data_IF_105019104277
#
_entry.id   IF_105019104277
#
_cell.length_a   1.000
_cell.length_b   1.000
_cell.length_c   1.000
_cell.angle_alpha   90.00
_cell.angle_beta   90.00
_cell.angle_gamma   90.00
#
_symmetry.space_group_name_H-M   'P 1'
#
loop_
_entity.id
_entity.type
_entity.pdbx_description
1 polymer ?
#
# COMPACT_ATOMS: atom_id res chain seq x y z
N UNK A 1 2.74 -13.76 20.84
CA UNK A 1 1.71 -13.19 19.82
C UNK A 1 1.55 -14.56 18.68
N UNK A 2 0.37 -14.54 18.48
CA UNK A 2 0.46 -15.43 17.40
C UNK A 2 0.74 -14.85 15.83
N UNK A 3 1.01 -15.73 14.77
CA UNK A 3 1.56 -14.89 13.70
C UNK A 3 2.60 -13.96 13.44
N UNK A 4 3.82 -14.48 14.56
CA UNK A 4 5.01 -13.27 14.60
C UNK A 4 6.11 -14.47 14.26
N UNK A 5 6.73 -14.16 13.28
CA UNK A 5 7.82 -15.47 12.62
C UNK A 5 8.91 -14.35 12.39
N UNK A 6 10.40 -15.27 12.16
CA UNK A 6 11.19 -14.51 11.61
C UNK A 6 11.20 -14.26 10.27
N UNK A 7 11.60 -12.47 10.03
CA UNK A 7 11.56 -11.98 8.95
C UNK A 7 12.72 -11.04 8.19
N UNK A 8 12.66 -11.49 6.95
CA UNK A 8 13.77 -10.36 6.44
C UNK A 8 13.45 -9.11 6.41
N UNK A 9 14.30 -8.20 6.65
CA UNK A 9 14.32 -6.83 6.47
C UNK A 9 15.25 -6.26 5.54
N UNK A 10 14.77 -5.95 4.46
CA UNK A 10 15.07 -5.47 3.24
C UNK A 10 15.88 -3.69 4.09
N UNK A 11 16.70 -2.99 4.02
CA UNK A 11 17.25 -2.22 4.90
C UNK A 11 18.64 -1.55 4.02
N UNK A 12 18.47 -0.17 3.76
CA UNK A 12 20.01 0.16 3.30
C UNK A 12 20.81 0.67 4.22
N UNK A 13 19.95 0.75 5.46
CA UNK A 13 20.96 1.18 6.75
C UNK A 13 21.63 -0.26 7.68
N UNK A 14 22.85 -0.58 7.25
CA UNK A 14 23.38 -1.77 7.24
C UNK A 14 23.41 -1.55 8.66
N UNK A 15 23.39 -0.98 10.03
CA UNK A 15 23.18 -0.67 11.39
C UNK A 15 22.07 -1.48 11.75
N UNK A 16 20.83 -1.87 10.87
CA UNK A 16 19.80 -2.98 11.21
C UNK A 16 19.99 -3.84 11.05
N UNK A 17 19.33 -4.78 11.80
CA UNK A 17 19.32 -6.34 11.77
C UNK A 17 18.91 -6.38 10.17
N UNK A 18 19.44 -7.70 9.22
CA UNK A 18 18.74 -8.38 8.04
C UNK A 18 17.44 -9.32 8.66
N UNK A 19 17.44 -9.81 10.10
CA UNK A 19 16.59 -10.08 10.03
C UNK A 19 15.56 -10.00 11.97
N UNK A 20 14.46 -9.48 11.34
CA UNK A 20 13.51 -9.32 12.77
C UNK A 20 12.29 -10.01 13.28
N UNK A 21 11.99 -10.84 14.31
CA UNK A 21 10.60 -11.28 14.53
C UNK A 21 9.38 -10.04 14.82
N UNK A 22 8.52 -10.27 13.95
CA UNK A 22 7.68 -9.54 13.26
C UNK A 22 6.09 -10.26 12.91
N UNK A 23 5.38 -9.17 12.54
CA UNK A 23 4.28 -9.55 11.77
C UNK A 23 4.50 -9.09 10.90
N UNK A 24 4.19 -10.07 9.35
CA UNK A 24 3.90 -9.85 8.22
C UNK A 24 2.36 -9.19 7.58
N UNK A 25 2.31 -7.89 7.56
CA UNK A 25 0.97 -7.65 7.42
C UNK A 25 0.53 -6.63 5.96
N UNK A 26 -0.33 -7.01 5.01
CA UNK A 26 -0.48 -6.79 3.83
C UNK A 26 -1.66 -5.38 4.17
N UNK A 27 -1.13 -4.62 3.51
CA UNK A 27 -1.88 -3.39 3.59
C UNK A 27 -2.82 -2.51 2.26
N UNK A 28 -4.01 -2.34 2.20
CA UNK A 28 -4.55 -1.65 1.11
C UNK A 28 -5.06 -0.40 1.59
N UNK A 29 -4.92 0.55 0.63
CA UNK A 29 -5.69 1.95 0.73
C UNK A 29 -6.10 2.32 -0.83
N UNK A 30 -7.29 3.36 -0.51
CA UNK A 30 -7.82 4.23 -1.96
C UNK A 30 -6.93 5.70 -1.50
N UNK A 31 -6.50 6.08 -3.01
CA UNK A 31 -6.49 7.38 -3.44
C UNK A 31 -7.82 8.12 -3.03
N UNK A 32 -7.87 9.15 -2.34
CA UNK A 32 -9.05 10.55 -2.11
C UNK A 32 -8.48 11.60 -2.38
N UNK A 33 -9.38 12.52 -2.79
CA UNK A 33 -8.99 13.78 -2.86
C UNK A 33 -8.77 14.74 -4.05
N UNK A 34 -7.79 15.41 -4.49
CA UNK A 34 -7.56 16.44 -5.81
C UNK A 34 -6.05 16.36 -6.01
N UNK A 35 -5.64 17.01 -7.24
CA UNK A 35 -4.70 16.82 -8.19
C UNK A 35 -3.61 16.91 -6.89
N UNK A 36 -3.66 18.27 -6.21
CA UNK A 36 -2.47 18.86 -5.32
C UNK A 36 -3.12 17.72 -3.70
N UNK A 37 -4.15 17.11 -3.44
CA UNK A 37 -4.48 16.87 -2.32
C UNK A 37 -5.04 15.53 -1.78
N UNK A 38 -4.51 14.53 -2.28
CA UNK A 38 -4.15 12.95 -2.39
C UNK A 38 -4.48 12.63 -1.21
N UNK A 39 -4.76 12.54 -0.41
CA UNK A 39 -4.95 11.17 1.11
C UNK A 39 -5.06 9.53 0.33
N UNK A 40 -4.51 8.54 0.93
CA UNK A 40 -4.73 7.52 1.10
C UNK A 40 -5.91 6.91 2.14
N UNK A 41 -6.32 6.82 1.79
CA UNK A 41 -7.56 5.76 2.99
C UNK A 41 -7.10 4.80 3.08
N UNK A 42 -7.15 3.98 4.61
CA UNK A 42 -6.70 2.75 4.44
C UNK A 42 -7.87 2.09 4.62
N UNK A 43 -7.70 0.69 3.50
CA UNK A 43 -9.50 0.06 3.07
C UNK A 43 -9.04 -0.91 3.96
N UNK A 44 -7.67 -1.77 4.52
CA UNK A 44 -7.62 -2.92 5.29
C UNK A 44 -6.32 -2.90 5.59
N UNK A 45 -5.92 -3.44 6.97
CA UNK A 45 -4.57 -4.17 6.99
C UNK A 45 -4.70 -5.54 7.84
N UNK A 46 -4.66 -6.20 6.88
CA UNK A 46 -4.51 -7.95 7.81
C UNK A 46 -3.03 -8.42 7.64
N UNK A 47 -3.35 -9.54 8.39
CA UNK A 47 -2.22 -10.60 8.59
C UNK A 47 -2.42 -11.45 7.46
N UNK A 48 -0.71 -11.64 6.59
CA UNK A 48 -0.80 -12.40 5.22
C UNK A 48 -0.28 -12.96 5.73
N UNK A 49 0.73 -13.73 7.05
CA UNK A 49 1.57 -14.58 6.82
C UNK A 49 1.65 -15.38 8.31
N UNK A 50 2.32 -16.56 8.95
CA UNK A 50 2.29 -17.12 10.08
C UNK A 50 1.12 -17.20 10.74
N UNK A 51 -0.47 -17.33 9.62
CA UNK A 51 -1.43 -17.67 10.46
C UNK A 51 -2.58 -19.02 9.45
N UNK A 52 -1.43 -19.90 9.16
CA UNK A 52 -1.91 -20.79 7.55
C UNK A 52 -2.37 -21.93 8.96
N UNK A 53 -1.97 -22.12 10.01
CA UNK A 53 -2.50 -23.61 10.90
C UNK A 53 -4.19 -22.78 11.56
N UNK A 54 -3.85 -21.28 12.02
CA UNK A 54 -5.18 -20.96 12.43
C UNK A 54 -6.18 -20.96 11.72
N UNK A 55 -6.47 -20.54 10.25
CA UNK A 55 -7.20 -20.78 9.01
C UNK A 55 -7.82 -22.23 8.69
N UNK A 56 -6.77 -22.93 8.72
CA UNK A 56 -6.76 -24.41 9.08
C UNK A 56 -8.14 -25.00 9.68
N UNK A 57 -7.45 -24.61 11.34
CA UNK A 57 -8.41 -24.37 12.04
C UNK A 57 -9.92 -24.23 12.58
N UNK A 58 -9.93 -22.83 11.58
CA UNK A 58 -11.76 -22.24 10.87
C UNK A 58 -12.07 -22.96 10.17
N UNK A 59 -11.35 -23.86 9.58
CA UNK A 59 -12.07 -24.90 8.28
C UNK A 59 -11.85 -24.09 6.73
N UNK A 60 -10.95 -22.80 7.02
CA UNK A 60 -11.06 -21.65 5.67
C UNK A 60 -9.91 -22.82 4.87
N UNK A 61 -10.76 -22.82 3.69
CA UNK A 61 -9.63 -23.57 2.91
C UNK A 61 -8.33 -22.50 2.51
N UNK A 62 -6.85 -22.47 3.00
CA UNK A 62 -5.66 -21.92 2.74
C UNK A 62 -5.15 -22.48 1.61
N UNK A 63 -5.20 -20.92 0.95
CA UNK A 63 -4.50 -20.97 -0.06
C UNK A 63 -3.18 -20.26 0.78
N UNK A 64 -2.22 -21.64 -0.42
CA UNK A 64 -1.05 -21.43 0.20
C UNK A 64 -0.38 -20.27 -0.74
N UNK A 65 -1.23 -19.49 -1.45
CA UNK A 65 -0.50 -17.85 -2.31
C UNK A 65 0.19 -17.40 -1.24
N UNK A 66 1.28 -17.05 -1.96
CA UNK A 66 1.99 -15.88 -1.42
C UNK A 66 1.46 -14.77 -1.12
N UNK A 67 2.41 -13.84 -0.38
CA UNK A 67 1.92 -12.70 0.37
C UNK A 67 1.52 -11.95 -1.00
N UNK A 68 2.36 -11.84 -2.26
CA UNK A 68 2.18 -11.00 -3.84
C UNK A 68 0.53 -11.40 -4.18
N UNK A 69 0.36 -12.61 -4.11
CA UNK A 69 -0.81 -12.72 -4.54
C UNK A 69 -2.19 -12.26 -3.66
N UNK A 70 -1.87 -12.47 -2.29
CA UNK A 70 -2.83 -12.20 -1.13
C UNK A 70 -3.43 -10.72 -1.41
N UNK A 71 -2.14 -10.05 -1.76
CA UNK A 71 -2.73 -8.37 -1.95
C UNK A 71 -3.12 -8.18 -2.94
N UNK A 72 -2.96 -8.86 -4.48
CA UNK A 72 -3.93 -8.86 -5.50
C UNK A 72 -5.51 -9.29 -5.08
N UNK A 73 -5.34 -10.60 -4.32
CA UNK A 73 -7.25 -11.46 -4.54
C UNK A 73 -7.89 -9.88 -3.59
N UNK A 74 -7.48 -9.23 -2.58
CA UNK A 74 -7.96 -8.21 -1.35
C UNK A 74 -8.00 -7.04 -2.55
N UNK A 75 -7.05 -6.69 -2.58
CA UNK A 75 -7.27 -5.48 -3.69
C UNK A 75 -8.36 -5.79 -4.67
N UNK A 76 -8.71 -6.69 -5.48
CA UNK A 76 -9.71 -7.71 -6.53
C UNK A 76 -11.33 -7.09 -5.44
N UNK A 77 -11.25 -8.02 -4.41
CA UNK A 77 -12.27 -7.91 -3.33
C UNK A 77 -12.80 -6.33 -2.92
N UNK A 78 -11.72 -5.45 -2.56
CA UNK A 78 -12.08 -4.50 -2.74
C UNK A 78 -12.72 -3.63 -4.10
N UNK A 79 -12.00 -4.23 -5.43
CA UNK A 79 -12.84 -3.11 -6.71
C UNK A 79 -13.78 -3.30 -6.70
N UNK A 80 -14.72 -5.18 -6.49
CA UNK A 80 -15.69 -5.39 -6.57
C UNK A 80 -16.74 -4.04 -5.77
N UNK A 81 -16.57 -3.43 -4.63
CA UNK A 81 -17.29 -2.10 -4.04
C UNK A 81 -16.73 -1.01 -5.24
N UNK A 82 -15.90 -0.88 -5.84
CA UNK A 82 -15.64 0.35 -6.13
C UNK A 82 -15.70 0.72 -7.60
N UNK A 83 -15.81 -0.80 -8.31
CA UNK A 83 -15.83 -0.33 -9.93
C UNK A 83 -14.33 -0.64 -10.47
N UNK A 84 -14.17 -0.76 -11.77
CA UNK A 84 -12.66 -0.93 -12.44
C UNK A 84 -11.60 0.07 -11.67
N UNK A 85 -10.11 -0.40 -11.81
CA UNK A 85 -9.54 -0.30 -10.60
C UNK A 85 -8.31 -0.22 -11.12
N UNK A 86 -7.38 0.68 -10.60
CA UNK A 86 -5.74 0.41 -10.91
C UNK A 86 -5.24 0.30 -9.45
N UNK A 87 -4.53 -0.66 -9.34
CA UNK A 87 -3.48 -0.74 -8.21
C UNK A 87 -1.90 -0.63 -8.62
N UNK A 88 -1.47 0.25 -7.93
CA UNK A 88 -0.50 0.86 -7.90
C UNK A 88 0.50 0.25 -6.31
N UNK A 89 1.49 -0.53 -6.62
CA UNK A 89 2.28 -1.87 -6.39
C UNK A 89 3.72 -0.87 -6.26
N UNK A 90 4.32 -1.56 -4.93
CA UNK A 90 5.74 -1.87 -5.33
C UNK A 90 6.26 -2.69 -6.42
N UNK A 91 7.86 -2.51 -6.74
CA UNK A 91 8.56 -3.30 -7.40
C UNK A 91 9.07 -4.81 -6.81
N UNK A 92 8.20 -4.69 -5.34
CA UNK A 92 8.19 -6.18 -5.16
C UNK A 92 7.00 -6.87 -5.44
N UNK A 93 6.37 -6.72 -6.08
CA UNK A 93 5.31 -7.36 -6.92
C UNK A 93 4.99 -7.60 -7.72
N UNK A 94 5.68 -7.02 -8.97
CA UNK A 94 6.12 -7.62 -9.85
C UNK A 94 6.42 -9.16 -10.32
N UNK A 95 5.44 -10.14 -10.35
CA UNK A 95 5.92 -11.70 -10.07
C UNK A 95 4.85 -12.29 -11.31
N UNK A 96 5.07 -13.23 -11.66
CA UNK A 96 4.42 -13.94 -12.31
C UNK A 96 3.35 -14.45 -11.96
N UNK A 97 2.95 -14.75 -10.63
CA UNK A 97 2.10 -15.22 -10.20
C UNK A 97 0.60 -14.13 -9.40
N UNK A 98 1.48 -13.06 -9.71
CA UNK A 98 0.64 -11.53 -9.23
C UNK A 98 -0.32 -11.57 -10.53
N UNK A 99 0.56 -12.07 -11.93
CA UNK A 99 -0.35 -11.76 -12.75
C UNK A 99 -0.97 -12.57 -13.57
N UNK A 100 -0.72 -13.85 -12.96
CA UNK A 100 -1.38 -14.78 -13.37
C UNK A 100 -3.34 -15.14 -12.62
N UNK A 101 -2.79 -14.29 -11.33
CA UNK A 101 -3.88 -14.32 -10.40
C UNK A 101 -4.72 -12.95 -11.03
N UNK A 102 -4.27 -11.95 -11.33
CA UNK A 102 -5.04 -10.61 -11.72
C UNK A 102 -5.82 -11.17 -13.00
N UNK A 103 -4.90 -12.22 -13.55
CA UNK A 103 -5.43 -12.44 -15.16
C UNK A 103 -6.60 -13.44 -15.03
N UNK A 104 -6.34 -14.18 -14.01
CA UNK A 104 -7.62 -15.17 -13.42
C UNK A 104 -8.79 -14.27 -13.24
N UNK A 105 -8.43 -13.71 -11.81
CA UNK A 105 -9.54 -12.47 -11.02
C UNK A 105 -10.47 -11.32 -12.38
N UNK A 106 -9.98 -10.83 -13.35
CA UNK A 106 -10.40 -10.47 -14.69
C UNK A 106 -10.98 -11.11 -15.18
N UNK A 107 -11.03 -12.51 -15.51
CA UNK A 107 -11.71 -13.20 -16.71
C UNK A 107 -12.89 -13.58 -15.54
N UNK A 108 -12.73 -13.38 -14.32
CA UNK A 108 -14.03 -13.79 -13.49
C UNK A 108 -15.11 -12.99 -13.89
N UNK A 109 -14.68 -11.60 -14.96
CA UNK A 109 -15.78 -10.57 -15.33
C UNK A 109 -16.48 -9.64 -14.20
N UNK A 110 -15.88 -9.59 -13.04
CA UNK A 110 -17.02 -8.79 -11.89
C UNK A 110 -16.38 -7.16 -12.39
N UNK A 111 -15.40 -7.25 -12.38
CA UNK A 111 -14.99 -5.99 -12.42
C UNK A 111 -13.68 -6.23 -12.64
N UNK A 112 -13.09 -5.08 -13.65
CA UNK A 112 -11.54 -4.98 -14.24
C UNK A 112 -10.74 -4.35 -13.32
N UNK A 113 -9.36 -4.93 -13.38
CA UNK A 113 -8.24 -4.06 -12.13
C UNK A 113 -6.71 -4.43 -12.97
N UNK A 114 -6.45 -3.22 -13.18
CA UNK A 114 -4.78 -2.97 -13.78
C UNK A 114 -4.06 -3.17 -12.67
N UNK A 115 -2.59 -2.95 -13.29
CA UNK A 115 -1.58 -2.91 -12.23
C UNK A 115 -0.44 -1.54 -13.07
N UNK A 116 -0.63 -1.18 -12.03
CA UNK A 116 1.16 -0.26 -11.94
C UNK A 116 2.04 -0.18 -10.92
N UNK A 117 3.36 -0.64 -11.28
CA UNK A 117 3.96 -1.11 -10.28
C UNK A 117 5.47 -0.70 -11.13
N UNK A 118 7.20 -0.98 -10.39
CA UNK A 118 8.43 -0.60 -10.81
C UNK A 118 8.99 -2.20 -10.95
N UNK A 119 9.58 -2.19 -11.87
CA UNK A 119 10.75 -3.15 -12.22
C UNK A 119 12.06 -2.51 -12.11
N UNK A 120 12.61 -3.74 -11.77
CA UNK A 120 13.77 -3.94 -11.46
C UNK A 120 14.60 -3.48 -12.42
N UNK A 121 15.73 -3.03 -12.12
CA UNK A 121 17.08 -2.28 -13.57
C UNK A 121 17.30 -3.69 -14.17
N UNK A 122 18.02 -4.95 -13.31
CA UNK A 122 18.22 -6.07 -14.27
C UNK A 122 17.37 -6.98 -14.86
N UNK A 123 15.86 -6.01 -15.16
CA UNK A 123 14.56 -6.54 -15.52
C UNK A 123 15.08 -6.92 -16.93
N UNK A 124 14.47 -8.20 -18.03
CA UNK A 124 14.69 -8.35 -19.17
C UNK A 124 13.00 -8.94 -19.75
N UNK A 125 12.90 -8.44 -20.60
CA UNK A 125 11.46 -8.38 -21.37
C UNK A 125 11.60 -9.07 -22.99
N UNK A 126 11.02 -9.67 -23.50
CA UNK A 126 10.42 -10.16 -24.77
C UNK A 126 9.88 -9.24 -26.02
N UNK A 127 10.79 -9.35 -26.70
CA UNK A 127 9.82 -9.22 -27.91
C UNK A 127 8.91 -9.89 -28.60
N UNK A 128 7.43 -9.29 -29.33
CA UNK A 128 6.81 -10.32 -29.84
C UNK A 128 7.39 -11.35 -30.99
N UNK A 129 6.50 -12.45 -30.65
CA UNK A 129 7.33 -13.26 -31.88
C UNK A 129 7.45 -12.72 -33.47
N UNK A 130 8.53 -13.00 -34.11
CA UNK A 130 8.35 -12.69 -35.72
C UNK A 130 7.27 -13.36 -36.49
N UNK A 131 6.67 -13.05 -37.78
CA UNK A 131 5.94 -13.96 -38.48
C UNK A 131 6.64 -15.33 -38.56
N UNK A 132 5.16 -16.84 -38.38
CA UNK A 132 5.35 -17.67 -38.29
C UNK A 132 6.06 -18.35 -39.96
N UNK A 133 7.18 -18.50 -38.84
CA UNK A 133 7.66 -19.46 -40.41
C UNK A 133 7.46 -20.89 -40.89
N UNK A 134 7.26 -21.46 -42.21
CA UNK A 134 6.65 -22.62 -42.73
C UNK A 134 7.46 -23.67 -41.79
N UNK A 135 7.20 -24.57 -40.95
CA UNK A 135 8.08 -25.58 -40.72
C UNK A 135 7.13 -26.18 -39.50
N UNK A 136 7.75 -27.78 -39.25
CA UNK A 136 7.28 -28.26 -38.21
C UNK A 136 7.72 -28.04 -36.50
N UNK A 137 6.80 -27.98 -35.76
CA UNK A 137 7.09 -27.07 -34.66
C UNK A 137 6.29 -26.29 -34.10
N UNK A 138 6.34 -26.20 -32.88
CA UNK A 138 5.37 -25.44 -32.21
C UNK A 138 6.10 -23.92 -32.15
N UNK A 139 5.07 -22.83 -32.75
CA UNK A 139 5.26 -21.39 -33.17
C UNK A 139 5.92 -20.94 -31.68
N UNK A 140 7.31 -19.99 -31.73
CA UNK A 140 7.24 -19.48 -30.77
C UNK A 140 6.85 -18.47 -29.79
N UNK A 141 7.16 -18.60 -28.55
CA UNK A 141 5.98 -17.86 -27.58
C UNK A 141 6.54 -16.04 -27.38
N UNK A 142 7.92 -16.19 -27.66
CA UNK A 142 8.58 -14.86 -27.69
C UNK A 142 9.71 -14.75 -28.50
N UNK A 143 9.84 -13.28 -28.83
CA UNK A 143 10.96 -13.17 -29.87
C UNK A 143 12.26 -12.68 -28.97
N UNK A 144 13.39 -12.12 -29.36
CA UNK A 144 14.41 -11.86 -28.96
C UNK A 144 14.48 -10.83 -26.88
N UNK A 145 15.01 -11.42 -26.50
CA UNK A 145 15.28 -10.51 -25.31
C UNK A 145 16.03 -9.36 -25.44
N UNK A 146 15.60 -8.04 -24.17
CA UNK A 146 15.47 -7.05 -24.32
C UNK A 146 16.22 -6.74 -22.59
N UNK A 147 17.41 -6.63 -22.69
CA UNK A 147 17.56 -5.92 -21.11
C UNK A 147 17.14 -4.29 -20.87
N UNK A 148 15.90 -3.73 -20.31
CA UNK A 148 14.96 -2.74 -19.56
C UNK A 148 16.40 -1.60 -19.48
N UNK A 149 17.58 -2.11 -18.98
CA UNK A 149 18.56 -1.09 -18.69
C UNK A 149 19.51 -0.73 -19.43
N UNK A 150 19.48 -1.66 -21.35
CA UNK A 150 20.42 -1.02 -21.96
C UNK A 150 19.36 0.13 -22.64
N UNK A 151 17.93 -0.59 -23.03
CA UNK A 151 17.39 0.69 -23.66
C UNK A 151 17.41 2.26 -23.32
N UNK A 152 18.06 2.82 -21.87
CA UNK A 152 18.11 3.95 -21.54
C UNK A 152 19.39 4.92 -22.27
N UNK A 153 20.23 3.89 -22.74
CA UNK A 153 21.56 3.73 -23.92
C UNK A 153 20.99 3.64 -25.42
N UNK A 154 20.74 2.85 -25.46
CA UNK A 154 20.60 2.46 -26.80
C UNK A 154 19.27 3.46 -27.62
N UNK A 155 18.49 3.74 -26.70
CA UNK A 155 17.01 4.45 -27.40
C UNK A 155 17.42 5.93 -26.87
N UNK A 156 18.36 6.29 -26.23
CA UNK A 156 18.40 7.99 -25.86
C UNK A 156 17.87 8.99 -26.45
N UNK A 157 17.91 8.78 -27.92
CA UNK A 157 17.48 9.68 -28.99
C UNK A 157 15.70 9.60 -29.30
N UNK A 158 15.05 8.72 -28.43
CA UNK A 158 13.41 8.59 -28.71
C UNK A 158 13.06 9.04 -27.41
N UNK A 159 13.69 9.43 -26.12
CA UNK A 159 13.65 9.87 -25.23
C UNK A 159 13.20 11.07 -25.16
N UNK A 160 11.28 11.07 -25.06
CA UNK A 160 10.70 12.59 -24.88
C UNK A 160 11.41 13.26 -23.61
N UNK A 161 11.10 14.92 -23.64
CA UNK A 161 10.97 15.61 -22.28
C UNK A 161 9.95 16.43 -22.08
N UNK A 162 9.39 16.54 -20.91
CA UNK A 162 8.53 17.33 -20.26
C UNK A 162 8.57 17.70 -19.13
N UNK A 163 7.68 18.66 -18.53
CA UNK A 163 7.82 18.47 -17.03
C UNK A 163 6.38 18.25 -16.88
N UNK A 164 6.56 17.51 -15.81
CA UNK A 164 5.42 17.04 -14.87
C UNK A 164 5.24 17.43 -13.35
N UNK A 165 4.02 17.50 -13.05
CA UNK A 165 4.07 17.68 -11.49
C UNK A 165 3.90 16.50 -10.73
N UNK A 166 5.25 16.33 -9.98
CA UNK A 166 5.39 14.84 -9.49
C UNK A 166 5.69 14.89 -8.16
N UNK A 167 5.22 14.42 -6.75
CA UNK A 167 5.60 14.41 -5.82
C UNK A 167 5.11 16.02 -5.10
N UNK A 168 4.11 16.81 -5.85
CA UNK A 168 3.80 18.14 -5.70
C UNK A 168 5.05 18.99 -5.75
N UNK A 169 5.55 18.73 -6.65
CA UNK A 169 6.91 19.77 -7.57
C UNK A 169 6.71 19.73 -8.98
N UNK A 170 7.06 20.67 -9.62
CA UNK A 170 7.33 20.39 -10.91
C UNK A 170 8.76 20.01 -11.07
N UNK A 171 8.70 18.75 -12.30
CA UNK A 171 10.15 18.49 -12.02
C UNK A 171 10.51 17.43 -13.79
N UNK A 172 11.01 18.05 -14.26
CA UNK A 172 11.75 18.18 -15.66
C UNK A 172 11.74 15.99 -16.08
N UNK A 173 11.09 15.54 -16.78
CA UNK A 173 11.09 14.30 -17.34
C UNK A 173 11.76 13.94 -18.45
N UNK A 174 12.24 12.89 -18.46
CA UNK A 174 12.90 12.33 -19.83
C UNK A 174 12.02 11.00 -19.75
N UNK A 175 11.70 10.60 -21.03
CA UNK A 175 10.37 8.95 -20.76
C UNK A 175 10.92 8.40 -22.11
N UNK A 176 10.82 7.23 -22.11
CA UNK A 176 10.44 6.24 -23.17
C UNK A 176 9.43 5.83 -23.09
N UNK A 177 8.32 4.91 -23.66
CA UNK A 177 7.96 3.93 -23.59
C UNK A 177 7.34 2.44 -24.86
N UNK A 178 7.48 1.52 -24.32
CA UNK A 178 7.29 0.82 -25.14
C UNK A 178 6.89 -0.52 -24.79
N UNK A 179 6.10 -1.40 -25.69
CA UNK A 179 5.05 -2.66 -25.03
C UNK A 179 6.21 -3.85 -25.20
N UNK A 180 6.50 -4.78 -24.37
CA UNK A 180 7.06 -5.96 -24.47
C UNK A 180 6.07 -7.05 -23.91
N UNK A 181 6.90 -8.34 -24.41
CA UNK A 181 6.25 -9.51 -23.17
C UNK A 181 7.12 -10.10 -21.89
N UNK A 182 6.25 -10.24 -20.78
CA UNK A 182 7.27 -10.00 -19.64
C UNK A 182 6.44 -11.45 -18.93
N UNK A 183 7.47 -11.81 -18.29
CA UNK A 183 7.19 -13.22 -17.59
C UNK A 183 7.68 -14.92 -17.88
N UNK A 184 8.44 -15.49 -17.35
CA UNK A 184 8.70 -16.89 -17.84
C UNK A 184 7.42 -17.81 -18.18
N UNK A 185 7.24 -18.20 -19.62
CA UNK A 185 6.11 -19.01 -19.66
C UNK A 185 4.64 -18.06 -19.57
N UNK A 186 4.36 -17.07 -18.78
CA UNK A 186 3.17 -16.26 -18.98
C UNK A 186 3.41 -15.72 -20.13
N UNK A 187 4.39 -14.97 -20.70
CA UNK A 187 4.77 -13.99 -21.52
C UNK A 187 3.51 -12.98 -22.25
N UNK A 188 3.19 -12.26 -21.09
CA UNK A 188 1.73 -11.39 -21.03
C UNK A 188 2.78 -9.97 -21.60
N UNK A 189 1.95 -9.38 -22.50
CA UNK A 189 2.39 -7.99 -23.18
C UNK A 189 1.93 -6.77 -21.78
N UNK A 190 3.36 -6.46 -21.46
CA UNK A 190 3.17 -5.12 -20.60
C UNK A 190 3.53 -3.72 -21.16
N UNK A 191 3.21 -2.66 -20.50
CA UNK A 191 3.97 -1.27 -20.94
C UNK A 191 5.11 -1.12 -20.18
N UNK A 192 5.89 -1.01 -20.46
CA UNK A 192 7.29 -0.56 -19.78
C UNK A 192 7.42 0.97 -20.02
N UNK A 193 7.81 1.86 -18.91
CA UNK A 193 7.71 3.13 -18.83
C UNK A 193 9.42 3.47 -18.60
N UNK A 194 10.20 3.89 -19.51
CA UNK A 194 12.06 4.41 -18.88
C UNK A 194 11.62 5.61 -18.78
N UNK A 195 12.01 6.12 -17.15
CA UNK A 195 11.96 7.47 -16.59
C UNK A 195 13.15 7.99 -16.45
N UNK A 196 13.94 8.76 -16.24
CA UNK A 196 15.05 9.68 -15.78
C UNK A 196 14.53 11.13 -15.39
N UNK A 197 14.56 10.95 -14.23
CA UNK A 197 14.42 12.05 -13.57
C UNK A 197 15.79 12.57 -12.29
N UNK A 198 16.13 13.44 -11.85
CA UNK A 198 17.19 14.36 -11.34
C UNK A 198 18.57 13.24 -11.19
N UNK A 199 18.92 12.94 -12.40
CA UNK A 199 20.00 11.59 -13.01
C UNK A 199 19.22 10.21 -12.41
N UNK A 200 18.06 10.23 -11.39
CA UNK A 200 17.73 8.94 -11.26
C UNK A 200 17.01 7.72 -12.30
N UNK A 201 17.42 6.90 -12.91
CA UNK A 201 16.39 5.90 -13.73
C UNK A 201 15.63 4.99 -13.21
N UNK A 202 14.48 4.87 -13.40
CA UNK A 202 13.34 4.32 -12.81
C UNK A 202 13.05 3.66 -14.19
N UNK A 203 12.48 2.17 -13.95
CA UNK A 203 11.24 1.64 -15.10
C UNK A 203 9.99 0.84 -14.33
N UNK A 204 9.19 2.10 -14.81
CA UNK A 204 7.84 1.73 -14.38
C UNK A 204 7.28 0.76 -15.87
N UNK A 205 6.40 -0.17 -15.12
CA UNK A 205 5.26 -1.38 -15.50
C UNK A 205 3.73 -0.88 -15.74
N UNK A 206 3.09 -1.11 -16.95
CA UNK A 206 1.67 -1.38 -16.64
C UNK A 206 1.15 -2.46 -16.98
N UNK A 207 0.37 -3.23 -16.76
CA UNK A 207 -0.84 -4.06 -17.46
C UNK A 207 -1.77 -3.58 -18.92
N UNK A 208 -2.03 -2.18 -18.16
CA UNK A 208 -2.97 -1.38 -19.20
C UNK A 208 -2.47 -0.73 -20.25
N UNK A 209 -2.50 -1.28 -21.61
CA UNK A 209 -1.98 -0.86 -22.38
C UNK A 209 -2.11 0.74 -23.31
N UNK A 210 -3.57 0.78 -22.58
CA UNK A 210 -3.66 2.33 -23.27
C UNK A 210 -3.85 3.29 -22.51
N UNK A 211 -3.29 2.70 -21.33
CA UNK A 211 -2.59 4.13 -20.67
C UNK A 211 -1.30 4.97 -20.61
N UNK A 212 -2.06 6.40 -21.22
CA UNK A 212 -0.48 7.22 -21.58
C UNK A 212 0.72 7.18 -20.70
N UNK A 213 1.97 7.14 -21.05
CA UNK A 213 2.94 7.26 -20.09
C UNK A 213 2.79 8.28 -19.19
N UNK A 214 2.42 9.48 -19.43
CA UNK A 214 3.16 10.33 -18.76
C UNK A 214 1.98 10.34 -17.67
N UNK A 215 0.36 9.50 -17.57
CA UNK A 215 -0.19 9.60 -16.55
C UNK A 215 0.26 8.15 -15.96
N UNK A 216 1.07 7.22 -16.36
CA UNK A 216 1.67 6.05 -15.92
C UNK A 216 2.28 6.69 -14.70
N UNK A 217 2.96 8.12 -14.68
CA UNK A 217 4.50 8.40 -14.79
C UNK A 217 3.88 9.01 -12.73
N UNK A 218 2.68 10.08 -13.54
CA UNK A 218 1.85 10.91 -12.58
C UNK A 218 0.81 9.60 -11.25
N UNK A 219 0.71 8.54 -11.55
CA UNK A 219 -0.29 8.20 -11.02
C UNK A 219 0.45 7.09 -10.23
N UNK A 220 1.84 6.70 -10.43
CA UNK A 220 2.72 5.43 -9.81
C UNK A 220 3.24 7.18 -8.27
N UNK A 221 3.75 8.29 -8.82
CA UNK A 221 4.40 8.93 -7.98
C UNK A 221 3.30 8.48 -6.42
N UNK A 222 1.92 8.84 -7.05
CA UNK A 222 0.77 8.72 -5.77
C UNK A 222 0.93 7.63 -4.69
N UNK A 223 2.00 6.35 -5.23
CA UNK A 223 2.03 5.35 -4.45
C UNK A 223 3.00 5.42 -3.13
N UNK A 224 3.75 6.98 -2.98
CA UNK A 224 3.99 7.08 -2.21
C UNK A 224 3.18 7.31 -0.85
N UNK A 225 2.01 7.48 -1.09
CA UNK A 225 0.78 8.05 -0.26
C UNK A 225 0.54 7.14 0.65
N UNK A 226 1.29 5.77 0.44
CA UNK A 226 0.47 4.95 0.99
C UNK A 226 1.69 4.70 2.43
N UNK A 227 2.95 5.37 2.46
CA UNK A 227 3.40 5.10 3.28
C UNK A 227 3.85 6.01 4.13
N UNK A 228 2.84 7.20 3.57
CA UNK A 228 2.31 8.25 4.39
C UNK A 228 1.50 7.98 6.02
N UNK A 229 0.61 6.92 4.53
CA UNK A 229 -0.97 6.01 5.32
C UNK A 229 -0.13 5.58 6.44
N UNK A 230 0.69 4.32 6.80
CA UNK A 230 1.28 3.72 7.71
C UNK A 230 1.60 4.96 9.04
N UNK A 231 2.32 5.65 8.02
CA UNK A 231 3.26 6.49 9.01
C UNK A 231 2.42 7.42 10.25
N UNK A 232 1.27 7.45 9.33
CA UNK A 232 -0.03 8.13 10.36
C UNK A 232 -0.82 7.50 11.28
N UNK A 233 -0.89 6.18 10.81
CA UNK A 233 -1.60 4.88 11.89
C UNK A 233 -0.93 4.68 12.57
N UNK A 234 0.80 4.41 12.75
CA UNK A 234 1.55 4.24 13.64
C UNK A 234 1.72 5.44 14.48
N UNK A 235 1.49 6.78 14.09
CA UNK A 235 1.86 7.45 15.33
C UNK A 235 0.35 8.56 15.68
N UNK A 236 -1.02 8.46 14.79
CA UNK A 236 -1.91 9.07 15.43
C UNK A 236 -2.79 7.83 15.90
N UNK A 237 -3.05 6.79 15.73
CA UNK A 237 -3.85 6.38 15.62
C UNK A 237 -2.86 4.40 16.97
N UNK A 238 -2.30 4.61 16.89
CA UNK A 238 -1.17 3.49 17.20
C UNK A 238 -1.87 2.05 17.11
N UNK A 239 -1.59 2.27 15.47
CA UNK A 239 -2.35 0.91 14.89
C UNK A 239 -1.53 -0.18 15.40
N UNK A 240 0.36 0.25 15.48
CA UNK A 240 1.11 -1.25 15.68
C UNK A 240 1.59 -1.49 17.27
N UNK A 241 0.38 -0.57 18.32
CA UNK A 241 1.04 -0.73 19.24
C UNK A 241 0.13 -1.56 20.04
N UNK A 242 -0.13 -2.89 19.48
CA UNK A 242 -1.27 -3.46 20.28
C UNK A 242 -0.04 -5.11 20.59
N UNK A 243 -0.54 -5.52 22.02
CA UNK A 243 -0.05 -6.29 22.76
C UNK A 243 -1.08 -7.20 23.25
N UNK A 244 -1.68 -8.10 22.14
CA UNK A 244 -2.62 -9.62 22.44
C UNK A 244 -1.77 -10.80 22.25
N UNK A 245 -2.27 -10.98 23.53
CA UNK A 245 -0.79 -12.62 23.81
C UNK A 245 -2.03 -13.63 24.03
N UNK A 246 -1.17 -14.70 23.49
CA UNK A 246 -1.89 -15.94 24.58
C UNK A 246 -1.26 -16.64 24.80
N UNK A 247 -0.99 -17.12 26.60
CA UNK A 247 -0.49 -18.13 27.16
C UNK A 247 -0.34 -19.56 26.27
N UNK A 248 -1.41 -19.98 25.45
CA UNK A 248 -1.47 -21.29 24.80
C UNK A 248 0.04 -21.66 23.35
N UNK A 249 0.32 -20.16 23.34
CA UNK A 249 1.37 -19.93 22.03
C UNK A 249 2.65 -20.78 22.63
N UNK A 250 3.16 -21.28 22.03
CA UNK A 250 4.70 -21.71 22.59
C UNK A 250 5.78 -20.94 21.88
N UNK A 251 6.81 -20.52 22.93
CA UNK A 251 8.08 -19.77 23.06
C UNK A 251 8.70 -20.13 21.11
N UNK A 252 8.85 -18.58 20.94
CA UNK A 252 9.73 -18.52 19.75
C UNK A 252 11.25 -18.74 20.51
N UNK A 253 11.57 -20.15 19.47
CA UNK A 253 13.21 -19.81 19.44
C UNK A 253 13.88 -18.99 18.63
N UNK A 254 15.38 -17.91 18.98
CA UNK A 254 15.89 -16.54 18.41
C UNK A 254 16.30 -17.47 16.97
N UNK A 255 17.22 -18.81 17.31
CA UNK A 255 17.58 -19.60 16.11
C UNK A 255 16.35 -21.01 15.90
N UNK A 256 15.69 -20.53 14.77
CA UNK A 256 14.58 -21.71 13.98
C UNK A 256 15.49 -22.45 13.38
N UNK A 257 15.71 -23.23 13.33
CA UNK A 257 16.33 -24.45 12.47
C UNK A 257 15.52 -24.12 11.11
N UNK A 258 15.84 -24.57 9.45
CA UNK A 258 15.41 -24.70 8.29
C UNK A 258 14.09 -25.74 8.73
N UNK A 259 13.36 -25.85 8.15
CA UNK A 259 12.34 -27.14 8.57
C UNK A 259 11.13 -27.32 9.51
N UNK A 260 11.76 -26.38 10.84
CA UNK A 260 11.18 -26.30 11.63
C UNK A 260 9.51 -26.14 11.22
N UNK A 261 8.65 -26.81 12.26
CA UNK A 261 7.15 -26.61 12.23
C UNK A 261 7.16 -25.17 12.33
N UNK A 262 5.91 -24.74 11.90
CA UNK A 262 5.69 -23.41 12.59
C UNK A 262 5.14 -23.06 14.40
N UNK A 263 5.09 -22.02 14.62
CA UNK A 263 4.66 -22.03 16.25
C UNK A 263 3.38 -22.64 16.37
N UNK A 264 2.31 -21.75 15.14
CA UNK A 264 1.04 -21.99 15.04
C UNK A 264 0.73 -23.66 15.06
N UNK A 265 1.32 -24.80 14.67
CA UNK A 265 1.24 -25.65 14.04
C UNK A 265 1.68 -27.02 15.17
N UNK A 266 2.53 -26.33 16.70
CA UNK A 266 2.51 -27.08 17.58
C UNK A 266 1.32 -26.69 18.92
N UNK A 267 0.44 -26.12 18.05
CA UNK A 267 -0.91 -25.64 19.45
C UNK A 267 -1.75 -27.00 19.15
N UNK A 268 -1.64 -28.11 20.39
CA UNK A 268 -2.38 -29.02 20.52
C UNK A 268 -3.42 -28.84 21.31
N UNK A 269 -4.70 -29.49 21.07
CA UNK A 269 -6.01 -28.96 21.39
C UNK A 269 -6.88 -28.36 21.28
N UNK A 270 -8.52 -28.39 21.54
CA UNK A 270 -9.55 -27.16 21.37
C UNK A 270 -9.58 -25.88 21.76
N UNK A 271 -9.23 -26.18 23.07
CA UNK A 271 -9.26 -24.90 24.08
C UNK A 271 -8.00 -23.97 23.84
N UNK A 272 -6.83 -24.55 23.86
CA UNK A 272 -5.60 -23.82 23.08
C UNK A 272 -5.83 -23.18 22.06
N UNK A 273 -6.19 -23.98 21.07
CA UNK A 273 -6.35 -23.10 19.91
C UNK A 273 -7.52 -22.03 19.34
N UNK A 274 -8.85 -22.23 20.30
CA UNK A 274 -9.53 -20.77 20.35
C UNK A 274 -9.12 -19.91 21.05
N UNK A 275 -8.07 -20.01 22.18
CA UNK A 275 -7.48 -18.73 22.67
C UNK A 275 -6.61 -18.39 21.70
N UNK A 276 -5.89 -19.13 21.03
CA UNK A 276 -5.08 -18.39 20.11
C UNK A 276 -5.62 -17.48 18.64
N UNK A 277 -7.08 -18.18 18.70
CA UNK A 277 -7.69 -17.56 17.13
C UNK A 277 -8.30 -16.34 18.06
N UNK A 278 -8.69 -16.25 19.19
CA UNK A 278 -9.50 -15.07 19.87
C UNK A 278 -8.25 -13.63 19.70
N UNK A 279 -7.16 -14.24 20.43
CA UNK A 279 -5.77 -13.39 20.01
C UNK A 279 -5.26 -13.09 18.17
N UNK A 280 -5.89 -13.68 17.59
CA UNK A 280 -5.43 -13.20 16.26
C UNK A 280 -6.81 -12.42 15.72
N UNK A 281 -7.81 -12.60 16.21
CA UNK A 281 -9.41 -11.64 15.61
C UNK A 281 -9.15 -10.67 16.65
N UNK A 282 -8.78 -10.60 17.21
CA UNK A 282 -8.28 -9.23 18.31
C UNK A 282 -7.21 -8.35 17.60
N UNK A 283 -5.90 -8.98 16.78
CA UNK A 283 -5.35 -8.22 16.43
C UNK A 283 -5.73 -7.55 15.02
N UNK A 284 -6.58 -8.53 14.35
CA UNK A 284 -6.96 -7.75 12.86
C UNK A 284 -8.50 -6.93 13.41
N UNK A 285 -8.73 -7.27 14.40
CA UNK A 285 -10.17 -6.01 15.48
C UNK A 285 -9.45 -4.61 15.37
N UNK A 286 -8.30 -4.78 15.71
CA UNK A 286 -7.73 -3.59 16.33
C UNK A 286 -7.16 -2.87 15.20
N UNK A 287 -6.75 -3.43 14.06
CA UNK A 287 -6.05 -2.83 13.35
C UNK A 287 -7.51 -2.49 12.29
N UNK A 288 -8.88 -3.07 12.04
CA UNK A 288 -9.82 -2.58 11.44
C UNK A 288 -10.00 -1.15 12.39
N UNK A 289 -10.44 -1.09 13.32
CA UNK A 289 -10.32 0.09 13.85
C UNK A 289 -9.52 1.41 14.01
N UNK A 290 -8.65 0.53 13.52
CA UNK A 290 -7.42 1.99 13.61
C UNK A 290 -7.60 2.45 12.17
N UNK A 291 -7.75 1.69 11.10
CA UNK A 291 -7.98 2.02 9.80
C UNK A 291 -9.21 2.65 9.59
N UNK A 292 -10.68 2.42 10.27
CA UNK A 292 -11.65 3.63 10.27
C UNK A 292 -11.49 4.54 11.16
N UNK A 293 -10.76 4.64 11.67
CA UNK A 293 -10.52 5.54 12.52
C UNK A 293 -9.45 7.37 11.94
N UNK A 294 -8.55 6.22 11.08
CA UNK A 294 -7.50 7.05 10.09
C UNK A 294 -8.34 7.33 8.92
N UNK A 295 -9.40 6.57 8.21
CA UNK A 295 -10.48 7.25 7.04
C UNK A 295 -11.39 8.31 7.26
N UNK A 296 -12.20 8.10 8.82
CA UNK A 296 -12.57 9.49 9.36
C UNK A 296 -11.92 10.60 9.40
N UNK A 297 -10.54 10.30 10.38
CA UNK A 297 -9.34 11.58 9.72
C UNK A 297 -9.64 12.46 8.52
N UNK A 298 -8.99 11.64 7.49
CA UNK A 298 -8.90 11.54 6.33
C UNK A 298 -10.01 11.84 5.66
N UNK A 299 -10.71 12.07 5.85
CA UNK A 299 -12.17 12.28 5.82
C UNK A 299 -12.96 13.57 5.83
N UNK A 300 -12.63 13.75 6.88
CA UNK A 300 -12.69 14.94 7.60
C UNK A 300 -11.85 16.05 6.89
N UNK A 301 -10.21 15.95 7.20
CA UNK A 301 -9.32 16.35 6.59
C UNK A 301 -9.44 17.08 4.98
N UNK A 302 -10.81 15.89 4.43
CA UNK A 302 -10.28 16.59 2.74
C UNK A 302 -11.53 17.34 2.64
N UNK A 303 -12.51 16.91 3.48
CA UNK A 303 -14.44 17.95 3.48
C UNK A 303 -14.06 19.27 4.17
N UNK A 304 -13.29 19.53 5.27
CA UNK A 304 -13.38 20.91 5.75
C UNK A 304 -11.80 21.50 5.68
N UNK A 305 -11.41 21.35 4.51
CA UNK A 305 -10.30 22.06 4.15
C UNK A 305 -10.38 23.66 3.82
N UNK A 306 -9.15 24.00 4.94
CA UNK A 306 -9.91 25.72 5.33
C UNK A 306 -10.61 25.42 6.64
N UNK A 307 -11.60 25.11 6.94
CA UNK A 307 -12.31 25.08 8.06
C UNK A 307 -11.78 24.88 9.55
N UNK A 308 -10.60 24.91 9.95
CA UNK A 308 -9.58 24.39 10.91
C UNK A 308 -8.41 25.52 10.56
N UNK A 309 -8.51 26.59 11.48
CA UNK A 309 -7.29 27.44 10.85
C UNK A 309 -5.78 27.06 11.20
N UNK A 310 -4.69 28.10 10.98
CA UNK A 310 -3.38 27.88 11.41
C UNK A 310 -3.47 28.01 12.98
N UNK A 311 -3.98 28.46 13.99
CA UNK A 311 -4.00 28.66 15.14
C UNK A 311 -4.35 26.93 16.09
N UNK A 312 -5.38 26.26 15.61
CA UNK A 312 -5.06 24.78 15.92
C UNK A 312 -3.87 24.16 15.55
N UNK A 313 -3.01 24.38 14.70
CA UNK A 313 -1.40 23.70 14.49
C UNK A 313 -0.61 23.89 16.39
N UNK A 314 -0.30 22.03 16.39
CA UNK A 314 0.07 21.93 17.32
C UNK A 314 1.68 22.32 17.52
N UNK A 315 2.31 21.95 16.35
CA UNK A 315 3.56 22.82 15.95
C UNK A 315 3.80 23.97 15.20
N UNK A 316 4.49 24.85 15.35
CA UNK A 316 4.71 26.02 14.77
C UNK A 316 5.10 25.82 13.29
N UNK A 317 4.53 24.41 12.51
CA UNK A 317 5.19 24.51 11.16
C UNK A 317 4.07 25.50 10.15
N UNK A 318 4.66 25.39 8.92
CA UNK A 318 4.55 25.79 8.12
C UNK A 318 3.22 25.13 7.57
N UNK A 319 1.81 25.84 7.72
CA UNK A 319 0.39 24.82 7.05
C UNK A 319 1.11 24.32 5.68
N UNK A 320 0.62 23.27 5.77
CA UNK A 320 0.79 22.37 4.27
C UNK A 320 -0.09 23.26 3.38
N UNK A 321 -0.02 23.84 1.74
CA UNK A 321 -1.07 24.46 1.61
C UNK A 321 -1.70 23.34 1.07
N UNK A 322 -3.40 23.45 1.58
CA UNK A 322 -4.41 22.84 0.96
C UNK A 322 -5.07 21.79 1.93
N UNK A 323 -4.27 21.34 2.69
CA UNK A 323 -5.51 20.57 3.59
C UNK A 323 -4.80 20.24 4.99
N UNK A 324 -5.54 20.50 6.29
CA UNK A 324 -5.01 19.98 7.60
C UNK A 324 -4.46 18.49 8.03
N UNK A 325 -3.29 18.63 8.80
CA UNK A 325 -2.75 16.61 8.46
C UNK A 325 -4.20 16.81 9.50
N UNK A 326 -3.44 15.03 9.60
CA UNK A 326 -4.26 14.01 10.12
C UNK A 326 -3.56 13.98 11.53
N UNK A 327 -2.59 14.40 12.26
CA UNK A 327 -2.03 14.95 13.59
C UNK A 327 -2.80 16.59 14.14
N UNK A 328 -3.01 17.44 12.92
CA UNK A 328 -3.82 18.54 13.54
C UNK A 328 -5.27 18.34 14.01
N UNK A 329 -5.88 17.40 13.22
CA UNK A 329 -7.30 17.29 13.32
C UNK A 329 -7.03 16.14 14.40
N UNK A 330 -6.38 15.35 14.93
CA UNK A 330 -6.40 14.91 16.25
C UNK A 330 -5.75 15.11 17.39
N UNK A 331 -5.53 16.09 17.10
CA UNK A 331 -4.98 17.62 18.23
C UNK A 331 -5.74 18.53 18.34
N UNK A 332 -6.83 18.52 17.87
CA UNK A 332 -8.26 19.36 17.51
C UNK A 332 -9.23 18.71 18.19
N UNK A 333 -9.36 17.57 17.95
CA UNK A 333 -10.48 16.86 18.72
C UNK A 333 -9.54 16.28 20.01
N UNK A 334 -8.87 16.44 20.54
CA UNK A 334 -8.68 15.83 21.78
C UNK A 334 -8.50 16.83 22.27
N UNK A 335 -8.59 18.43 22.03
CA UNK A 335 -8.26 19.32 23.13
C UNK A 335 -9.81 19.95 23.02
N UNK A 336 -10.75 19.68 22.03
CA UNK A 336 -12.64 20.13 22.44
C UNK A 336 -13.52 19.15 22.10
N UNK A 337 -13.09 18.15 21.97
CA UNK A 337 -14.31 16.91 22.01
C UNK A 337 -14.64 16.99 23.08
N UNK A 338 -13.99 16.24 24.24
CA UNK A 338 -14.76 15.95 25.64
C UNK A 338 -15.04 17.30 26.28
N UNK A 339 -14.71 18.42 26.07
CA UNK A 339 -15.45 19.93 26.44
C UNK A 339 -17.14 19.60 25.71
N UNK A 340 -17.09 19.34 24.25
CA UNK A 340 -18.33 19.51 24.00
C UNK A 340 -19.32 18.52 24.24
N UNK A 341 -18.85 17.07 23.96
CA UNK A 341 -19.41 16.06 24.05
C UNK A 341 -20.29 16.21 25.71
N UNK A 342 -19.29 17.04 26.99
CA UNK A 342 -19.51 17.05 28.05
C UNK A 342 -20.82 18.06 27.95
N UNK A 343 -20.72 18.88 27.23
CA UNK A 343 -22.01 20.28 26.52
C UNK A 343 -23.42 19.67 26.15
N UNK A 344 -23.00 18.80 25.09
CA UNK A 344 -24.04 18.53 24.50
C UNK A 344 -24.00 17.07 23.68
N UNK A 345 -24.59 16.55 24.69
CA UNK A 345 -23.90 14.64 24.48
C UNK A 345 -24.37 14.24 22.83
N UNK A 346 -25.18 14.94 22.09
CA UNK A 346 -26.14 14.55 20.53
C UNK A 346 -25.24 14.95 19.86
N UNK A 347 -24.23 15.73 19.88
CA UNK A 347 -23.53 16.44 18.99
C UNK A 347 -22.78 15.32 18.36
N UNK A 348 -22.68 15.69 16.60
CA UNK A 348 -22.10 14.79 15.82
C UNK A 348 -21.05 15.79 15.53
N UNK A 349 -19.74 14.74 15.34
CA UNK A 349 -18.15 15.40 14.69
C UNK A 349 -18.44 16.50 14.16
N UNK A 350 -19.27 16.46 12.89
CA UNK A 350 -19.20 17.84 12.16
C UNK A 350 -19.78 18.44 12.63
N UNK A 351 -21.01 18.66 13.34
CA UNK A 351 -21.37 20.08 14.23
C UNK A 351 -20.54 20.64 15.55
N UNK A 352 -19.36 19.52 16.06
CA UNK A 352 -18.31 19.97 16.93
C UNK A 352 -17.24 21.15 15.91
N UNK A 353 -17.08 20.60 14.83
CA UNK A 353 -15.90 21.40 14.18
C UNK A 353 -16.45 22.79 13.53
N UNK A 354 -18.12 22.66 12.96
CA UNK A 354 -18.41 23.93 12.70
C UNK A 354 -18.95 24.92 13.50
N UNK A 355 -19.41 24.53 14.93
CA UNK A 355 -19.79 25.47 16.07
C UNK A 355 -18.63 26.12 16.61
N UNK A 356 -17.21 25.30 17.02
CA UNK A 356 -16.21 25.63 17.26
C UNK A 356 -15.53 26.95 16.24
N UNK A 357 -15.97 27.23 15.20
CA UNK A 357 -15.57 28.47 14.00
C UNK A 357 -16.59 29.36 14.33
N UNK A 358 -17.26 29.29 14.96
CA UNK A 358 -17.73 30.65 15.23
C UNK A 358 -17.64 31.11 16.99
N UNK A 359 -16.93 30.43 17.53
CA UNK A 359 -16.08 31.04 18.45
C UNK A 359 -15.10 31.56 18.25
N UNK A 360 -14.94 33.54 19.01
CA UNK A 360 -13.96 34.30 18.65
C UNK A 360 -12.57 33.50 19.13
N UNK A 361 -11.29 33.65 18.11
CA UNK A 361 -10.39 32.79 18.77
C UNK A 361 -9.70 33.35 20.28
N UNK A 362 -9.97 32.68 21.17
CA UNK A 362 -9.11 32.60 22.36
C UNK A 362 -7.42 33.30 21.73
N UNK A 363 -7.38 33.89 21.97
CA UNK A 363 -5.72 34.65 21.80
C UNK A 363 -4.71 33.80 22.67
N UNK A 364 -3.76 33.25 22.02
CA UNK A 364 -2.51 32.47 22.33
C UNK A 364 -1.52 33.19 23.12
N UNK A 365 -2.16 34.37 23.56
CA UNK A 365 -1.42 35.65 24.60
C UNK A 365 -0.61 34.99 25.64
N UNK A 366 -0.91 33.90 26.36
CA UNK A 366 -0.77 33.96 27.61
C UNK A 366 0.08 32.38 27.98
N UNK A 367 1.07 31.86 27.16
CA UNK A 367 1.53 31.31 27.79
C UNK A 367 2.97 31.30 26.71
N UNK A 368 3.62 32.85 27.34
CA UNK A 368 4.75 32.57 27.14
C UNK A 368 5.49 33.99 28.37
N UNK A 369 5.07 33.50 29.24
CA UNK A 369 5.78 34.38 30.11
C UNK A 369 6.41 33.35 31.65
#
# INVERSE_FOLDING_TARGET
MPGVKKLFQESENSAKPGFIHGHMFGGLGILAGSIRNWACIPLSIRLHDGLQAAREWEGASVSAASHVVQMVEDAYKAALAFGDSLLLLDRYFLTVPALERLGALNASGAVHMDIVTKAKKSCTAYQKPGPRRPGRGRPPKKGAAVHLKDLFASHAGQFQETEAELYGKKQRIRYYSIDLLWGQKLYQELRFVLVEMNGVQSILVSTCLTLDPLSIIRLYSYRFRIECMFRELKQQTGAFCYHFWSKHMPRLSYYQKKGEPEPLERVEGEKPRRKVLEAVRAIEMHMALSCISMGILQSLSIRYIGKIGPSQIRYQRTPSKGRVSEATLMHYFRKHFFRLLGQEPGLRITQIIQELQEEPGEQWDSMAS
#
